data_IF_187716693092
#
_entry.id   IF_187716693092
#
_cell.length_a   1.000
_cell.length_b   1.000
_cell.length_c   1.000
_cell.angle_alpha   90.00
_cell.angle_beta   90.00
_cell.angle_gamma   90.00
#
_symmetry.space_group_name_H-M   'P 1'
#
loop_
_entity.id
_entity.type
_entity.pdbx_description
1 polymer ?
#
# COMPACT_ATOMS: atom_id res chain seq x y z
N UNK A 1 -54.66 -5.27 3.78
CA UNK A 1 -54.00 -5.83 3.02
C UNK A 1 -53.12 -4.24 1.94
N UNK A 2 -52.31 -4.19 2.80
CA UNK A 2 -51.47 -2.81 2.48
C UNK A 2 -50.17 -3.18 1.59
N UNK A 3 -50.15 -3.23 0.54
CA UNK A 3 -48.98 -3.56 -1.01
C UNK A 3 -48.26 -2.43 -0.69
N UNK A 4 -46.88 -2.70 -0.41
CA UNK A 4 -46.27 -1.90 0.03
C UNK A 4 -45.65 -1.42 -1.39
N UNK A 5 -45.33 -0.61 -2.04
CA UNK A 5 -45.17 -0.06 -3.43
C UNK A 5 -43.15 -0.17 -3.05
N UNK A 6 -42.94 -1.13 -3.49
CA UNK A 6 -41.28 -1.00 -3.51
C UNK A 6 -41.26 -0.05 -4.80
N UNK A 7 -40.64 1.10 -4.09
CA UNK A 7 -40.46 2.46 -4.89
C UNK A 7 -38.67 2.20 -5.60
N UNK A 8 -38.94 1.38 -6.51
CA UNK A 8 -37.50 1.51 -7.31
C UNK A 8 -37.25 2.45 -8.06
N UNK A 9 -36.59 2.12 -6.22
CA UNK A 9 -34.75 4.03 -6.78
C UNK A 9 -34.02 3.23 -8.14
N UNK A 10 -33.71 3.92 -8.97
CA UNK A 10 -32.94 3.65 -9.96
C UNK A 10 -31.53 2.81 -9.53
N UNK A 11 -30.99 2.03 -9.50
CA UNK A 11 -29.79 1.25 -8.50
C UNK A 11 -28.71 2.64 -9.01
N UNK A 12 -28.07 2.97 -8.60
CA UNK A 12 -26.80 4.09 -8.54
C UNK A 12 -25.54 2.75 -9.81
N UNK A 13 -25.25 3.67 -10.88
CA UNK A 13 -24.19 2.86 -11.43
C UNK A 13 -23.08 3.65 -11.38
N UNK A 14 -21.49 2.81 -10.62
CA UNK A 14 -20.69 3.29 -10.70
C UNK A 14 -19.41 2.49 -11.51
N UNK A 15 -18.69 3.28 -12.06
CA UNK A 15 -17.19 3.05 -12.90
C UNK A 15 -16.29 3.34 -12.20
N UNK A 16 -15.50 2.17 -11.76
CA UNK A 16 -14.09 2.44 -10.87
C UNK A 16 -12.90 2.02 -12.06
N UNK A 17 -11.95 3.13 -12.04
CA UNK A 17 -11.28 2.67 -13.22
C UNK A 17 -9.89 2.42 -12.16
N UNK A 18 -9.54 1.49 -13.09
CA UNK A 18 -8.06 0.90 -11.97
C UNK A 18 -8.94 -0.36 -11.00
N UNK A 19 -7.90 -1.13 -11.21
CA UNK A 19 -8.22 -2.73 -10.62
C UNK A 19 -6.99 -2.80 -9.71
N UNK A 20 -6.22 -2.06 -8.90
CA UNK A 20 -5.43 -2.14 -7.68
C UNK A 20 -5.96 -2.14 -6.52
N UNK A 21 -5.35 -2.07 -5.63
CA UNK A 21 -5.90 -2.14 -4.30
C UNK A 21 -6.91 -1.30 -4.07
N UNK A 22 -6.80 0.36 -4.15
CA UNK A 22 -8.02 1.20 -3.62
C UNK A 22 -8.97 0.70 -4.59
N UNK A 23 -9.01 0.75 -6.21
CA UNK A 23 -9.86 0.45 -7.09
C UNK A 23 -10.82 -0.98 -6.52
N UNK A 24 -10.11 -1.92 -6.57
CA UNK A 24 -10.90 -2.83 -6.28
C UNK A 24 -11.78 -2.85 -4.65
N UNK A 25 -10.91 -2.52 -3.64
CA UNK A 25 -11.54 -2.49 -2.50
C UNK A 25 -12.90 -1.21 -2.72
N UNK A 26 -12.65 -0.37 -3.09
CA UNK A 26 -13.63 0.52 -3.29
C UNK A 26 -15.21 0.04 -4.38
N UNK A 27 -14.43 -0.73 -5.67
CA UNK A 27 -15.72 -1.19 -6.29
C UNK A 27 -16.84 -2.36 -5.43
N UNK A 28 -15.90 -3.07 -4.52
CA UNK A 28 -16.24 -3.90 -3.45
C UNK A 28 -17.42 -3.39 -2.75
N UNK A 29 -16.64 -2.52 -1.62
CA UNK A 29 -17.76 -1.46 -1.12
C UNK A 29 -18.95 -1.04 -1.65
N UNK A 30 -19.00 -0.40 -2.50
CA UNK A 30 -19.60 0.01 -3.45
C UNK A 30 -20.94 -0.78 -3.91
N UNK A 31 -20.75 -1.79 -4.17
CA UNK A 31 -20.90 -3.06 -4.54
C UNK A 31 -22.18 -3.68 -3.25
N UNK A 32 -21.48 -3.70 -2.09
CA UNK A 32 -21.64 -4.16 -0.81
C UNK A 32 -23.32 -3.40 -0.24
N UNK A 33 -22.29 -1.80 -0.45
CA UNK A 33 -23.74 -0.54 -0.18
C UNK A 33 -24.91 -0.53 -1.28
N UNK A 34 -25.22 -1.60 -2.17
CA UNK A 34 -25.97 -1.97 -3.29
C UNK A 34 -25.85 -1.07 -4.59
N UNK A 35 -25.17 -0.07 -4.93
CA UNK A 35 -24.34 0.28 -6.09
C UNK A 35 -24.24 -1.00 -7.06
N UNK A 36 -24.95 -0.86 -8.30
CA UNK A 36 -24.22 -1.86 -9.93
C UNK A 36 -22.93 -0.97 -10.08
N UNK A 37 -21.93 -1.46 -10.13
CA UNK A 37 -20.58 -1.34 -10.01
C UNK A 37 -19.77 -1.95 -11.46
N UNK A 38 -19.35 -1.46 -11.97
CA UNK A 38 -18.42 -1.60 -13.47
C UNK A 38 -17.07 -1.50 -12.71
N UNK A 39 -16.19 -2.45 -12.48
CA UNK A 39 -14.26 -2.63 -12.12
C UNK A 39 -13.64 -2.21 -13.56
N UNK A 40 -13.21 -1.79 -14.01
CA UNK A 40 -12.65 -1.27 -15.04
C UNK A 40 -10.79 -1.69 -15.58
N UNK A 41 -10.09 -2.09 -15.39
CA UNK A 41 -8.60 -2.10 -15.61
C UNK A 41 -7.68 -2.69 -17.05
N UNK A 42 -6.72 -1.49 -17.47
CA UNK A 42 -6.36 -2.44 -18.56
C UNK A 42 -5.57 -3.64 -18.61
N UNK A 43 -4.87 -4.27 -17.68
CA UNK A 43 -4.45 -5.26 -17.59
C UNK A 43 -5.05 -6.35 -16.33
N UNK A 44 -6.13 -6.21 -15.71
CA UNK A 44 -6.63 -6.77 -14.96
C UNK A 44 -6.28 -6.85 -13.32
N UNK A 45 -7.05 -7.42 -12.37
CA UNK A 45 -6.65 -7.14 -11.11
C UNK A 45 -5.58 -7.86 -10.35
N UNK A 46 -4.52 -7.22 -9.90
CA UNK A 46 -3.49 -7.97 -9.12
C UNK A 46 -2.20 -8.40 -10.18
N UNK A 47 -2.17 -7.54 -11.41
CA UNK A 47 -1.34 -7.66 -12.57
C UNK A 47 0.15 -7.36 -12.13
N UNK A 48 1.31 -7.79 -12.56
CA UNK A 48 2.71 -7.38 -12.31
C UNK A 48 3.21 -6.21 -13.09
N UNK A 49 2.40 -5.04 -13.18
CA UNK A 49 2.91 -3.59 -13.67
C UNK A 49 2.15 -3.18 -13.16
N UNK A 50 1.19 -3.11 -12.08
CA UNK A 50 0.36 -2.43 -10.63
C UNK A 50 1.44 -2.03 -9.83
N UNK A 51 1.12 -1.06 -9.00
CA UNK A 51 2.42 -0.77 -7.81
C UNK A 51 1.77 -2.39 -6.31
N UNK A 52 0.66 -2.57 -6.77
CA UNK A 52 0.28 -3.39 -5.95
C UNK A 52 0.02 -5.25 -6.64
N UNK A 53 1.32 -5.01 -7.64
CA UNK A 53 1.29 -6.45 -8.62
C UNK A 53 2.80 -7.40 -7.51
N UNK A 54 2.88 -7.23 -6.45
CA UNK A 54 3.82 -7.69 -6.06
C UNK A 54 3.69 -8.59 -5.32
N UNK A 55 4.29 -9.65 -4.39
CA UNK A 55 4.26 -11.17 -4.13
C UNK A 55 3.25 -10.83 -2.26
N UNK A 56 4.30 -9.83 -1.37
CA UNK A 56 3.95 -9.30 -0.47
C UNK A 56 4.05 -7.74 -0.16
N UNK A 57 3.34 -7.61 1.22
CA UNK A 57 3.81 -5.78 1.74
C UNK A 57 2.96 -5.82 2.98
N UNK A 58 4.28 -5.06 3.88
CA UNK A 58 4.30 -5.22 4.89
C UNK A 58 3.20 -4.33 5.45
N UNK A 59 2.42 -5.19 7.01
CA UNK A 59 1.12 -4.42 7.28
C UNK A 59 1.32 -3.97 8.74
N UNK A 60 1.63 -2.94 8.94
CA UNK A 60 1.75 -2.19 10.22
C UNK A 60 0.84 -0.95 10.92
N UNK A 61 1.12 -0.97 11.94
CA UNK A 61 0.21 -0.18 12.73
C UNK A 61 1.50 1.90 13.00
N UNK A 62 2.20 1.14 12.86
CA UNK A 62 3.53 2.59 12.90
C UNK A 62 3.33 4.01 12.51
N UNK A 63 2.91 4.54 12.33
CA UNK A 63 3.10 5.43 11.51
C UNK A 63 3.81 7.09 12.48
N UNK A 64 4.57 7.27 13.26
CA UNK A 64 4.84 8.18 14.00
C UNK A 64 3.91 8.85 14.77
N UNK A 65 3.64 10.19 14.74
CA UNK A 65 2.62 11.17 15.88
C UNK A 65 1.16 10.75 15.23
N UNK A 66 1.26 10.14 14.05
CA UNK A 66 -0.31 10.12 13.43
C UNK A 66 -0.81 8.81 13.82
N UNK A 67 -2.35 9.21 13.81
CA UNK A 67 -3.45 8.15 14.82
C UNK A 67 -4.51 7.63 13.52
N UNK A 68 -4.50 8.24 12.59
CA UNK A 68 -5.39 7.93 11.56
C UNK A 68 -5.22 6.68 10.94
N UNK A 69 -3.67 6.56 10.28
CA UNK A 69 -3.66 5.60 9.66
C UNK A 69 -3.48 4.12 10.71
N UNK A 70 -2.79 3.98 11.84
CA UNK A 70 -2.86 2.74 12.65
C UNK A 70 -4.40 2.46 12.86
N UNK A 71 -5.48 2.89 12.87
CA UNK A 71 -6.94 2.89 13.10
C UNK A 71 -7.33 2.07 11.69
N UNK A 72 -6.72 2.63 10.72
CA UNK A 72 -7.00 2.18 9.50
C UNK A 72 -6.41 1.00 9.46
N UNK A 73 -5.42 0.43 9.45
CA UNK A 73 -4.58 -0.27 9.37
C UNK A 73 -5.28 -1.44 10.14
N UNK A 74 -5.53 -1.05 11.62
CA UNK A 74 -6.39 -1.98 12.22
C UNK A 74 -7.42 -2.58 11.99
N UNK A 75 -8.41 -1.84 11.25
CA UNK A 75 -9.70 -1.88 10.56
C UNK A 75 -9.77 -2.56 9.21
N UNK A 76 -8.88 -2.29 8.95
CA UNK A 76 -8.46 -2.86 7.17
C UNK A 76 -8.07 -4.52 7.09
N UNK A 77 -6.70 -4.67 8.39
CA UNK A 77 -6.86 -5.91 9.01
C UNK A 77 -7.70 -7.07 8.95
N UNK A 78 -8.22 -6.79 9.77
CA UNK A 78 -9.48 -6.90 9.90
C UNK A 78 -10.53 -8.05 8.61
N UNK A 79 -10.53 -6.95 7.84
CA UNK A 79 -11.48 -6.54 6.54
C UNK A 79 -10.34 -7.81 5.63
N UNK A 80 -9.41 -7.83 5.62
CA UNK A 80 -8.28 -8.86 5.17
C UNK A 80 -8.58 -10.33 5.57
N UNK A 81 -8.51 -10.39 6.63
CA UNK A 81 -8.35 -11.63 7.35
C UNK A 81 -10.14 -12.20 6.82
N UNK A 82 -11.25 -11.26 7.32
CA UNK A 82 -12.93 -11.88 7.00
C UNK A 82 -12.28 -12.01 5.37
N UNK A 83 -11.72 -11.29 4.32
CA UNK A 83 -12.05 -11.88 3.16
C UNK A 83 -11.42 -13.48 2.99
N UNK A 84 -9.98 -13.52 3.17
CA UNK A 84 -9.15 -15.01 3.46
C UNK A 84 -8.25 -14.73 4.60
N UNK A 85 -8.18 -15.50 5.68
CA UNK A 85 -7.12 -15.37 6.35
C UNK A 85 -6.31 -15.74 5.93
N UNK A 86 -5.64 -16.77 4.85
CA UNK A 86 -4.65 -17.02 4.64
C UNK A 86 -3.63 -15.99 3.86
N UNK A 87 -4.30 -14.25 3.47
CA UNK A 87 -3.85 -13.62 3.34
C UNK A 87 -2.81 -12.58 4.21
N UNK A 88 -3.25 -13.24 5.51
CA UNK A 88 -2.30 -12.27 6.61
C UNK A 88 -1.29 -13.35 7.10
N UNK A 89 -0.21 -13.24 7.25
CA UNK A 89 0.62 -14.03 7.77
C UNK A 89 1.73 -12.82 8.48
N UNK A 90 1.40 -13.28 9.66
CA UNK A 90 1.64 -12.72 11.33
C UNK A 90 3.41 -12.86 11.60
N UNK A 91 3.91 -12.47 11.09
CA UNK A 91 5.37 -12.67 11.47
C UNK A 91 5.71 -11.28 12.76
N UNK A 92 4.78 -10.99 13.10
CA UNK A 92 5.14 -9.40 13.27
C UNK A 92 5.92 -8.36 12.61
N UNK A 93 6.42 -7.16 13.30
CA UNK A 93 7.26 -5.76 12.92
C UNK A 93 7.92 -5.10 13.59
N UNK A 94 9.43 -5.65 12.82
CA UNK A 94 10.70 -5.16 13.77
C UNK A 94 10.68 -3.78 13.32
N UNK A 95 10.65 -2.85 14.24
CA UNK A 95 11.30 -1.11 13.39
C UNK A 95 12.37 -1.18 14.27
N UNK A 96 14.01 -1.19 13.00
CA UNK A 96 14.71 -0.62 14.04
C UNK A 96 14.98 0.89 14.24
N UNK A 97 15.65 0.97 15.43
CA UNK A 97 15.46 2.36 15.86
C UNK A 97 17.60 3.14 15.96
N UNK A 98 17.88 3.88 15.83
CA UNK A 98 19.23 4.47 15.38
C UNK A 98 19.33 5.74 17.11
N UNK A 99 18.22 5.87 17.16
CA UNK A 99 18.11 7.38 17.72
C UNK A 99 16.64 7.02 19.13
N UNK A 100 16.91 8.01 20.10
CA UNK A 100 15.66 7.56 21.24
C UNK A 100 14.56 8.58 20.71
N UNK A 101 14.66 9.59 20.17
CA UNK A 101 13.62 10.56 19.43
C UNK A 101 13.37 10.33 18.29
N UNK A 102 13.50 9.15 17.41
CA UNK A 102 13.18 9.05 15.90
C UNK A 102 11.19 9.02 15.47
N UNK A 103 11.06 8.36 14.49
CA UNK A 103 9.94 7.95 13.60
C UNK A 103 9.21 6.88 14.91
N UNK A 104 10.19 5.47 15.53
CA UNK A 104 9.98 4.49 16.32
C UNK A 104 9.16 5.05 17.39
N UNK A 105 10.04 6.04 18.29
CA UNK A 105 9.50 6.63 19.41
C UNK A 105 8.37 7.25 19.13
N UNK A 106 7.64 8.22 18.55
CA UNK A 106 6.19 8.72 18.27
C UNK A 106 5.72 7.58 17.98
N UNK A 107 5.53 6.34 17.11
CA UNK A 107 5.12 5.20 16.56
C UNK A 107 4.66 4.62 18.02
N UNK A 108 5.66 4.78 19.23
CA UNK A 108 5.57 3.61 20.22
C UNK A 108 3.98 4.47 20.91
N UNK A 109 4.80 5.85 21.61
CA UNK A 109 3.44 6.83 22.04
C UNK A 109 2.34 6.55 21.70
N UNK A 110 2.31 6.89 20.30
CA UNK A 110 0.62 6.27 19.19
C UNK A 110 0.02 5.57 19.54
N UNK A 111 1.01 4.47 19.50
CA UNK A 111 0.71 3.05 19.35
C UNK A 111 -0.05 2.53 21.25
N UNK A 112 0.67 2.87 22.17
CA UNK A 112 0.49 2.88 23.64
C UNK A 112 -0.71 3.34 23.49
N UNK A 113 -1.12 4.54 23.31
CA UNK A 113 -1.92 5.49 23.62
C UNK A 113 -3.63 5.09 22.57
N UNK A 114 -3.34 4.20 21.49
CA UNK A 114 -4.18 3.63 20.34
C UNK A 114 -4.86 1.98 21.18
N UNK A 115 -3.77 1.90 22.61
CA UNK A 115 -3.91 0.13 22.80
C UNK A 115 -4.25 -0.94 22.10
N UNK A 116 -2.87 -0.24 21.11
CA UNK A 116 -2.42 -1.29 20.50
C UNK A 116 -0.77 -1.63 20.77
N UNK A 117 -0.96 -3.49 20.80
CA UNK A 117 0.27 -3.83 21.11
C UNK A 117 1.49 -4.07 20.34
N UNK A 118 2.62 -3.66 21.19
CA UNK A 118 3.78 -3.02 20.72
C UNK A 118 5.24 -3.89 22.08
N UNK A 119 6.21 -3.56 21.68
CA UNK A 119 7.18 -3.78 22.32
C UNK A 119 8.42 -2.73 22.39
N UNK A 120 9.01 -2.38 23.17
CA UNK A 120 10.02 -1.47 23.25
C UNK A 120 11.48 -2.76 23.62
N UNK A 121 12.10 -3.31 22.68
CA UNK A 121 13.66 -3.78 22.93
C UNK A 121 14.31 -3.50 22.93
N UNK A 122 15.91 -3.72 23.56
CA UNK A 122 16.88 -3.47 23.35
C UNK A 122 18.20 -4.35 22.51
N UNK A 123 18.70 -4.12 21.90
CA UNK A 123 19.94 -4.73 21.41
C UNK A 123 20.10 -6.24 21.53
N UNK A 124 20.15 -6.33 22.92
CA UNK A 124 20.71 -7.59 23.75
C UNK A 124 19.01 -8.52 23.23
N UNK A 125 18.01 -8.07 23.89
CA UNK A 125 16.66 -8.62 23.47
C UNK A 125 16.73 -9.07 22.34
N UNK A 126 16.70 -8.43 21.19
CA UNK A 126 16.82 -8.29 19.40
C UNK A 126 17.63 -9.59 19.70
N UNK A 127 19.01 -9.40 19.88
CA UNK A 127 20.18 -10.87 19.32
C UNK A 127 19.75 -12.21 19.91
N UNK A 128 18.87 -12.30 20.86
CA UNK A 128 18.37 -13.32 21.44
C UNK A 128 17.49 -13.70 21.40
N UNK A 129 16.50 -12.86 20.84
CA UNK A 129 15.21 -13.39 20.28
C UNK A 129 15.56 -13.85 18.54
N UNK A 130 15.96 -12.66 18.18
CA UNK A 130 16.24 -13.51 16.59
C UNK A 130 17.81 -12.99 16.38
N UNK A 131 18.92 -14.30 16.91
CA UNK A 131 20.14 -14.35 16.29
C UNK A 131 20.69 -14.26 15.01
N UNK A 132 19.64 -14.20 13.71
CA UNK A 132 19.75 -14.03 12.71
C UNK A 132 20.13 -12.39 11.95
N UNK A 133 20.03 -11.36 13.47
CA UNK A 133 20.01 -10.74 13.10
C UNK A 133 21.14 -9.48 13.78
N UNK A 134 21.99 -8.78 13.95
CA UNK A 134 23.12 -8.17 14.10
C UNK A 134 22.28 -6.58 14.50
N UNK A 135 22.33 -6.36 15.52
CA UNK A 135 21.80 -5.10 16.13
C UNK A 135 22.73 -3.85 15.96
N UNK A 136 24.02 -4.12 15.33
CA UNK A 136 24.98 -2.94 15.21
C UNK A 136 24.43 -1.96 14.67
N UNK A 137 24.27 -0.56 15.37
CA UNK A 137 24.13 0.54 14.90
C UNK A 137 22.44 0.90 15.79
N UNK A 138 21.72 -0.28 15.91
CA UNK A 138 20.74 0.33 16.52
C UNK A 138 21.16 0.60 18.20
N UNK A 139 20.00 1.28 18.51
CA UNK A 139 20.28 1.65 19.70
C UNK A 139 18.86 0.94 20.80
N UNK A 140 17.65 0.58 19.78
CA UNK A 140 16.65 -0.03 20.49
C UNK A 140 16.18 -0.46 19.36
N UNK A 141 14.49 -1.48 19.28
CA UNK A 141 13.51 -1.67 18.35
C UNK A 141 12.23 -1.19 19.04
N UNK A 142 11.27 -0.92 17.72
CA UNK A 142 9.80 -0.85 18.56
C UNK A 142 9.30 -2.42 17.99
N UNK A 143 8.58 -2.83 18.30
CA UNK A 143 8.41 -4.52 18.00
C UNK A 143 6.64 -4.53 18.06
N UNK A 144 6.04 -4.54 16.95
CA UNK A 144 4.54 -4.56 16.80
C UNK A 144 4.10 -6.76 16.38
N UNK A 145 3.57 -6.89 17.61
CA UNK A 145 3.47 -8.55 17.59
C UNK A 145 2.74 -8.82 16.91
N UNK A 146 1.38 -7.87 16.18
CA UNK A 146 0.06 -8.32 15.63
C UNK A 146 -0.19 -7.85 13.92
N UNK A 147 1.32 -7.03 13.86
CA UNK A 147 1.44 -6.49 12.45
C UNK A 147 2.59 -7.80 11.94
N UNK A 148 2.43 -7.96 10.23
CA UNK A 148 3.42 -8.71 9.83
C UNK A 148 3.09 -8.35 8.01
N UNK A 149 3.10 -9.17 7.41
CA UNK A 149 2.78 -9.10 5.66
C UNK A 149 1.46 -9.88 5.28
N UNK A 150 1.08 -9.10 4.07
CA UNK A 150 -0.29 -9.29 3.30
C UNK A 150 0.57 -9.80 2.26
N UNK A 151 -0.28 -10.58 1.79
CA UNK A 151 -0.22 -11.45 0.37
C UNK A 151 -0.69 -11.03 -0.90
N UNK A 152 -0.03 -9.92 -1.76
CA UNK A 152 -0.47 -8.56 -1.91
C UNK A 152 -1.05 -8.81 -3.26
N UNK A 153 -0.88 -9.06 -4.36
CA UNK A 153 -1.00 -9.97 -5.72
C UNK A 153 -2.22 -10.84 -5.28
N UNK A 154 -1.89 -11.71 -4.22
CA UNK A 154 -3.37 -12.95 -4.30
C UNK A 154 -4.08 -11.94 -3.33
N UNK A 155 -4.04 -11.06 -2.53
CA UNK A 155 -4.97 -10.53 -1.83
C UNK A 155 -6.08 -9.52 -2.83
N UNK A 156 -5.28 -8.80 -3.95
CA UNK A 156 -6.29 -7.97 -4.80
C UNK A 156 -7.01 -9.31 -5.91
N UNK A 157 -6.23 -10.09 -6.37
CA UNK A 157 -7.44 -11.04 -6.99
C UNK A 157 -8.40 -11.96 -6.39
N UNK A 158 -8.18 -11.90 -5.03
CA UNK A 158 -9.45 -12.33 -4.01
C UNK A 158 -10.20 -11.24 -3.61
N UNK A 159 -9.86 -10.00 -3.52
CA UNK A 159 -10.81 -9.08 -3.44
C UNK A 159 -11.71 -9.10 -4.82
N UNK A 160 -10.69 -8.85 -5.89
CA UNK A 160 -11.88 -8.65 -7.12
C UNK A 160 -12.57 -10.12 -7.59
N UNK A 161 -12.06 -10.95 -7.21
CA UNK A 161 -13.27 -12.28 -7.43
C UNK A 161 -14.42 -12.17 -6.27
N UNK A 162 -14.32 -11.81 -4.99
CA UNK A 162 -15.12 -11.40 -4.44
C UNK A 162 -16.21 -10.78 -4.72
N UNK A 163 -15.90 -9.24 -5.21
CA UNK A 163 -16.71 -8.38 -5.77
C UNK A 163 -17.17 -9.18 -6.65
N UNK A 164 -17.04 -9.95 -7.90
CA UNK A 164 -17.22 -10.77 -9.40
C UNK A 164 -18.64 -11.73 -8.85
N UNK A 165 -18.63 -12.11 -7.73
CA UNK A 165 -19.29 -13.41 -6.64
C UNK A 165 -20.58 -12.15 -6.16
N UNK A 166 -20.16 -11.50 -5.80
CA UNK A 166 -21.26 -10.26 -5.21
C UNK A 166 -21.84 -9.85 -5.81
N UNK A 167 -21.83 -10.29 -7.64
CA UNK A 167 -22.04 -9.50 -8.68
C UNK A 167 -21.73 -8.08 -9.49
N UNK A 168 -20.47 -7.96 -8.69
CA UNK A 168 -20.00 -6.70 -9.49
C UNK A 168 -19.48 -7.08 -11.28
N UNK A 169 -19.00 -6.25 -11.95
CA UNK A 169 -18.98 -5.96 -13.59
C UNK A 169 -17.43 -5.97 -13.81
N UNK A 170 -16.48 -6.82 -13.47
CA UNK A 170 -14.91 -6.81 -14.04
C UNK A 170 -14.82 -6.79 -15.59
N UNK A 171 -14.11 -5.53 -15.82
CA UNK A 171 -13.99 -5.50 -17.39
C UNK A 171 -12.52 -4.95 -18.02
N UNK A 172 -12.27 -6.11 -18.48
CA UNK A 172 -10.35 -5.42 -19.08
C UNK A 172 -10.60 -4.64 -20.33
N UNK A 173 -9.68 -3.30 -20.22
CA UNK A 173 -10.11 -2.57 -21.11
C UNK A 173 -9.56 -1.60 -20.54
N UNK A 174 -8.77 -0.74 -21.75
CA UNK A 174 -8.12 0.65 -21.49
C UNK A 174 -9.16 1.94 -21.57
N UNK A 175 -9.29 2.43 -20.29
CA UNK A 175 -9.62 3.43 -20.38
C UNK A 175 -8.83 4.83 -20.44
N UNK A 176 -9.66 5.35 -21.01
CA UNK A 176 -9.22 6.80 -21.84
C UNK A 176 -10.46 7.95 -21.30
N UNK A 177 -9.86 9.14 -20.67
CA UNK A 177 -10.80 10.26 -20.59
C UNK A 177 -10.55 11.40 -21.16
N UNK A 178 -11.57 12.45 -21.89
CA UNK A 178 -11.32 13.16 -23.30
C UNK A 178 -12.16 14.58 -22.47
N UNK A 179 -11.94 15.12 -21.78
CA UNK A 179 -13.03 16.16 -21.26
C UNK A 179 -13.51 15.01 -20.23
N UNK A 180 -14.86 15.72 -20.00
CA UNK A 180 -16.07 14.99 -19.17
C UNK A 180 -16.45 13.71 -19.59
N UNK A 181 -15.56 12.93 -20.84
CA UNK A 181 -16.17 11.85 -21.51
C UNK A 181 -15.18 10.76 -21.24
N UNK A 182 -15.61 9.84 -20.51
CA UNK A 182 -14.78 8.25 -19.59
C UNK A 182 -15.04 7.67 -21.36
N UNK A 183 -14.47 6.87 -21.83
CA UNK A 183 -14.28 5.80 -22.76
C UNK A 183 -13.55 4.17 -22.01
N UNK A 184 -13.88 3.47 -22.54
CA UNK A 184 -13.57 2.14 -22.16
C UNK A 184 -13.13 1.34 -23.45
N UNK A 185 -11.97 0.74 -23.95
CA UNK A 185 -11.80 0.70 -25.49
C UNK A 185 -12.34 0.94 -26.01
N UNK A 186 -12.67 2.57 -26.43
CA UNK A 186 -12.98 3.39 -26.98
C UNK A 186 -14.65 3.39 -26.95
N UNK A 187 -15.31 2.29 -26.14
CA UNK A 187 -16.67 2.58 -26.26
C UNK A 187 -16.78 3.63 -25.20
N UNK A 188 -18.12 4.88 -25.10
CA UNK A 188 -18.56 5.58 -23.96
C UNK A 188 -18.92 4.96 -22.84
N UNK A 189 -18.33 5.21 -22.04
CA UNK A 189 -18.80 4.81 -20.30
C UNK A 189 -20.08 5.56 -20.35
N UNK A 190 -21.21 5.02 -19.95
CA UNK A 190 -22.27 5.65 -19.10
C UNK A 190 -22.97 4.95 -17.70
N UNK A 191 -22.21 5.85 -16.77
CA UNK A 191 -22.41 6.06 -15.59
C UNK A 191 -23.23 7.13 -14.60
N UNK A 192 -23.14 6.57 -13.24
CA UNK A 192 -23.72 8.00 -12.53
C UNK A 192 -22.83 8.49 -11.46
N UNK A 193 -21.56 7.51 -11.92
CA UNK A 193 -20.33 8.25 -11.09
C UNK A 193 -18.98 7.17 -11.66
N UNK A 194 -17.97 8.40 -11.28
CA UNK A 194 -16.78 7.67 -11.92
C UNK A 194 -15.85 7.64 -10.82
N UNK A 195 -14.80 6.62 -10.25
CA UNK A 195 -13.80 6.61 -9.63
C UNK A 195 -12.50 6.34 -10.35
N UNK A 196 -11.84 7.13 -10.41
CA UNK A 196 -10.33 6.78 -10.91
C UNK A 196 -9.06 6.38 -9.91
N UNK A 197 -8.71 5.60 -9.84
CA UNK A 197 -8.41 4.88 -8.87
C UNK A 197 -7.04 4.03 -9.95
N UNK A 198 -6.65 4.91 -10.59
CA UNK A 198 -5.52 4.22 -11.53
C UNK A 198 -4.11 3.90 -11.13
N UNK A 199 -3.39 4.33 -10.23
CA UNK A 199 -2.65 4.13 -9.37
C UNK A 199 -1.68 5.44 -10.03
N UNK A 200 -0.26 4.56 -10.35
CA UNK A 200 0.80 5.44 -11.84
C UNK A 200 0.32 6.20 -12.46
N UNK A 201 -0.33 5.73 -13.31
CA UNK A 201 -1.52 5.81 -14.60
C UNK A 201 -2.38 7.10 -13.86
N UNK A 202 -2.94 7.78 -13.11
CA UNK A 202 -3.45 8.79 -12.58
C UNK A 202 -3.06 10.46 -13.36
N UNK A 203 -1.94 10.25 -13.43
CA UNK A 203 -1.26 11.40 -14.09
C UNK A 203 -1.48 11.14 -15.42
N UNK A 204 -1.26 10.77 -16.20
CA UNK A 204 -1.51 10.60 -17.87
C UNK A 204 -2.86 10.11 -17.74
N UNK A 205 -3.81 9.05 -17.30
CA UNK A 205 -4.93 9.00 -17.51
C UNK A 205 -5.97 10.34 -17.58
N UNK A 206 -5.79 11.22 -16.31
CA UNK A 206 -6.26 12.71 -16.40
C UNK A 206 -5.97 14.04 -16.82
N UNK A 207 -4.61 14.18 -16.90
CA UNK A 207 -3.85 15.03 -17.56
C UNK A 207 -3.99 16.42 -16.91
N UNK A 208 -3.77 17.28 -17.05
CA UNK A 208 -3.74 18.54 -15.95
C UNK A 208 -4.94 18.78 -15.92
N UNK A 209 -4.96 18.05 -14.27
CA UNK A 209 -5.59 18.33 -13.19
C UNK A 209 -5.38 19.31 -12.41
N UNK A 210 -5.73 20.22 -11.85
CA UNK A 210 -5.38 21.04 -11.41
C UNK A 210 -4.68 20.69 -9.73
N UNK A 211 -3.86 20.84 -8.96
CA UNK A 211 -3.22 20.04 -7.60
C UNK A 211 -3.42 18.50 -7.38
N UNK A 212 -3.34 17.92 -8.69
CA UNK A 212 -2.96 16.43 -8.79
C UNK A 212 -1.74 16.36 -9.41
N UNK A 213 -0.93 16.90 -8.02
CA UNK A 213 0.76 16.51 -8.30
C UNK A 213 1.38 14.99 -7.53
N UNK A 214 1.40 13.79 -8.74
CA UNK A 214 1.55 12.75 -8.02
C UNK A 214 3.26 12.43 -8.85
N UNK A 215 4.26 12.45 -8.13
CA UNK A 215 5.35 11.79 -8.57
C UNK A 215 5.31 10.34 -8.75
N UNK A 216 6.49 9.25 -9.98
CA UNK A 216 5.91 8.01 -9.88
C UNK A 216 7.38 7.30 -10.12
N UNK A 217 8.35 7.48 -8.69
CA UNK A 217 9.37 6.80 -8.82
C UNK A 217 9.52 5.52 -9.13
N UNK A 218 10.67 5.60 -9.52
CA UNK A 218 10.85 3.29 -9.62
C UNK A 218 10.83 2.87 -8.38
N UNK A 219 11.10 1.66 -8.48
CA UNK A 219 10.84 1.17 -6.63
C UNK A 219 11.88 -0.60 -7.33
N UNK A 220 12.55 -0.75 -6.46
CA UNK A 220 13.19 -1.91 -7.02
C UNK A 220 12.85 -3.03 -5.11
N UNK A 221 12.39 -4.07 -5.53
CA UNK A 221 12.47 -5.62 -4.91
C UNK A 221 13.44 -5.98 -5.13
N UNK A 222 14.25 -6.81 -3.90
CA UNK A 222 15.14 -8.08 -4.51
C UNK A 222 14.89 -9.09 -3.08
N UNK A 223 14.86 -10.26 -4.09
CA UNK A 223 15.15 -11.46 -3.14
C UNK A 223 16.20 -12.30 -3.29
N UNK A 224 16.54 -12.69 -1.72
CA UNK A 224 17.63 -13.80 -1.91
C UNK A 224 17.59 -14.82 -1.38
N UNK A 225 18.17 -15.86 -1.59
CA UNK A 225 17.67 -17.21 -1.67
C UNK A 225 18.11 -17.36 0.30
N UNK A 226 17.73 -18.27 0.39
CA UNK A 226 17.74 -18.50 1.68
C UNK A 226 19.30 -19.56 1.98
N UNK A 227 19.84 -19.27 3.19
CA UNK A 227 20.92 -20.30 3.56
C UNK A 227 20.49 -21.92 3.29
N UNK A 228 20.98 -22.64 2.52
CA UNK A 228 20.67 -23.99 2.17
C UNK A 228 20.41 -24.61 3.77
N UNK A 229 19.31 -25.56 3.83
CA UNK A 229 18.57 -25.98 5.23
C UNK A 229 18.67 -25.67 6.27
N UNK A 230 18.66 -23.98 5.86
CA UNK A 230 18.44 -23.09 7.09
C UNK A 230 17.25 -22.56 6.90
N UNK A 231 15.74 -22.73 8.05
CA UNK A 231 14.74 -22.46 7.82
C UNK A 231 14.67 -20.91 8.58
N UNK A 232 15.35 -20.47 9.11
CA UNK A 232 15.65 -19.62 10.07
C UNK A 232 15.46 -18.01 9.54
N UNK A 233 15.41 -17.72 8.41
CA UNK A 233 14.79 -16.92 7.67
C UNK A 233 13.27 -16.96 7.01
N UNK A 234 12.80 -18.27 7.48
CA UNK A 234 11.07 -18.04 6.98
C UNK A 234 10.25 -17.59 7.99
N UNK A 235 9.24 -17.12 7.37
CA UNK A 235 8.01 -16.38 7.92
C UNK A 235 8.02 -17.45 9.55
N UNK A 236 7.92 -16.95 10.68
CA UNK A 236 7.76 -16.96 11.74
C UNK A 236 9.10 -17.66 12.62
N UNK A 237 10.03 -17.32 12.40
CA UNK A 237 11.43 -17.55 12.40
C UNK A 237 12.18 -16.29 13.05
N UNK A 238 11.77 -15.14 11.90
CA UNK A 238 12.35 -13.96 11.89
C UNK A 238 11.34 -12.88 11.45
N UNK A 239 10.88 -11.59 12.48
CA UNK A 239 9.63 -10.65 11.84
C UNK A 239 10.38 -10.34 10.41
N UNK A 240 8.89 -9.48 9.80
CA UNK A 240 8.88 -8.38 8.64
C UNK A 240 10.30 -7.55 10.01
N UNK A 241 10.97 -6.42 9.16
CA UNK A 241 11.49 -5.47 9.63
C UNK A 241 11.40 -3.98 8.69
N UNK A 242 11.82 -3.25 9.35
CA UNK A 242 11.95 -1.54 8.56
C UNK A 242 13.12 -0.85 9.43
N UNK A 243 14.39 -0.85 9.22
CA UNK A 243 14.68 0.70 8.57
C UNK A 243 14.16 1.89 8.79
N UNK A 244 13.55 2.59 9.44
CA UNK A 244 13.46 3.89 8.73
C UNK A 244 14.46 4.56 8.62
N UNK A 245 15.60 4.92 9.50
CA UNK A 245 16.57 5.64 9.07
C UNK A 245 17.32 5.53 8.13
N UNK A 246 17.50 3.95 7.78
CA UNK A 246 18.82 3.59 6.81
C UNK A 246 17.72 3.61 5.50
N UNK A 247 16.15 3.51 5.44
CA UNK A 247 15.88 3.67 4.05
C UNK A 247 15.93 2.06 3.56
N UNK A 248 15.62 0.96 4.48
CA UNK A 248 15.63 -0.44 3.93
C UNK A 248 13.95 -1.09 4.69
N UNK A 249 13.58 -2.14 4.16
CA UNK A 249 12.42 -2.76 5.01
C UNK A 249 12.44 -4.14 3.81
N UNK A 250 12.09 -5.30 5.01
CA UNK A 250 12.24 -6.38 4.27
C UNK A 250 11.59 -7.90 5.00
N UNK A 251 11.03 -8.66 4.16
CA UNK A 251 9.63 -9.59 4.22
C UNK A 251 10.73 -10.64 4.90
N UNK A 252 10.74 -11.77 5.82
CA UNK A 252 10.96 -13.35 5.62
C UNK A 252 10.45 -13.86 4.49
N UNK A 253 10.99 -15.11 4.12
CA UNK A 253 11.10 -16.10 3.16
C UNK A 253 9.25 -16.63 3.64
N UNK A 254 8.21 -16.13 2.43
CA UNK A 254 7.03 -16.84 2.34
C UNK A 254 6.93 -17.20 1.50
N UNK A 255 6.66 -18.72 1.97
CA UNK A 255 6.03 -19.98 1.10
C UNK A 255 7.63 -20.24 0.09
N UNK A 256 9.04 -20.13 1.10
CA UNK A 256 10.45 -20.65 0.42
C UNK A 256 10.34 -19.27 -1.03
N UNK A 257 9.75 -18.43 -0.96
CA UNK A 257 10.54 -17.61 -2.35
C UNK A 257 11.55 -16.67 -1.99
N UNK A 258 11.92 -16.83 -0.99
CA UNK A 258 13.50 -16.08 -0.83
C UNK A 258 13.23 -14.77 0.30
N UNK A 259 14.11 -14.53 1.36
CA UNK A 259 14.31 -13.52 1.84
C UNK A 259 14.23 -11.87 1.24
N UNK A 260 12.93 -11.58 1.41
CA UNK A 260 12.80 -9.94 0.67
C UNK A 260 13.11 -9.12 1.07
N UNK A 261 13.52 -7.99 0.38
CA UNK A 261 13.95 -6.35 0.74
C UNK A 261 14.31 -5.51 -0.40
N UNK A 262 13.98 -4.42 0.23
CA UNK A 262 13.82 -3.37 -0.81
C UNK A 262 14.78 -2.22 -0.23
N UNK A 263 15.46 -1.31 -0.62
CA UNK A 263 15.93 0.06 -0.65
C UNK A 263 14.92 1.03 -0.83
N UNK A 264 14.31 1.74 0.12
CA UNK A 264 13.33 2.71 0.23
C UNK A 264 13.21 4.20 -0.30
N UNK A 265 14.22 4.22 -0.52
CA UNK A 265 14.68 5.64 -1.59
C UNK A 265 14.32 5.57 -2.67
N UNK A 266 13.31 6.76 -3.65
CA UNK A 266 13.23 7.36 -4.64
C UNK A 266 14.01 6.71 -5.83
N UNK A 267 13.75 6.31 -6.81
CA UNK A 267 14.61 5.99 -8.09
C UNK A 267 14.34 7.07 -8.99
N UNK A 268 14.57 6.25 -10.29
CA UNK A 268 14.21 7.88 -11.30
C UNK A 268 12.47 7.64 -11.31
N UNK A 269 12.03 8.77 -11.69
CA UNK A 269 10.99 8.84 -12.78
C UNK A 269 11.13 8.46 -13.80
N UNK A 270 9.55 8.16 -13.59
CA UNK A 270 9.29 7.26 -14.52
C UNK A 270 8.13 6.88 -15.73
N UNK A 271 7.55 6.78 -16.62
CA UNK A 271 6.42 6.46 -17.27
C UNK A 271 6.37 4.63 -17.06
N UNK A 272 4.66 4.65 -16.36
CA UNK A 272 4.42 3.21 -16.08
C UNK A 272 4.47 2.14 -16.81
N UNK A 273 3.93 2.55 -18.42
CA UNK A 273 4.02 2.11 -19.53
C UNK A 273 5.45 1.38 -20.63
N UNK A 274 6.56 2.52 -20.18
CA UNK A 274 7.45 2.32 -20.73
C UNK A 274 8.62 2.26 -19.61
N UNK A 275 8.77 1.87 -18.40
CA UNK A 275 9.49 1.53 -17.61
C UNK A 275 10.21 0.07 -17.73
N UNK A 276 11.35 0.68 -17.77
CA UNK A 276 12.69 -0.97 -17.86
C UNK A 276 12.66 -1.47 -16.46
N UNK A 277 11.46 -2.41 -16.33
CA UNK A 277 11.57 -3.68 -15.08
C UNK A 277 12.66 -4.89 -15.25
N UNK A 278 13.57 -3.96 -15.33
CA UNK A 278 15.29 -4.84 -14.78
C UNK A 278 15.82 -4.28 -12.92
N UNK A 279 16.57 -4.46 -12.51
CA UNK A 279 17.02 -4.58 -11.16
C UNK A 279 18.38 -3.43 -11.46
N UNK A 280 18.95 -2.91 -11.18
CA UNK A 280 19.97 -2.50 -11.51
C UNK A 280 20.97 -2.73 -10.35
N UNK A 281 22.00 -2.75 -10.86
CA UNK A 281 23.25 -3.71 -10.08
C UNK A 281 23.31 -2.64 -8.69
N UNK A 282 23.69 -1.42 -8.89
CA UNK A 282 23.94 -0.44 -7.44
C UNK A 282 22.71 -1.08 -6.18
N UNK A 283 21.79 -0.79 -6.72
CA UNK A 283 20.51 -1.32 -5.63
C UNK A 283 21.04 -2.58 -4.92
N UNK A 284 21.09 -3.61 -5.87
CA UNK A 284 21.95 -4.43 -5.65
C UNK A 284 23.07 -4.51 -4.23
N UNK A 285 24.05 -3.85 -4.64
CA UNK A 285 25.42 -3.78 -3.91
C UNK A 285 24.76 -3.07 -3.08
N UNK A 286 23.68 -2.29 -2.38
CA UNK A 286 23.61 -1.58 -1.78
C UNK A 286 23.16 -2.34 -0.62
N UNK A 287 22.15 -3.26 -0.98
CA UNK A 287 21.38 -4.49 -0.28
C UNK A 287 22.03 -5.28 0.13
N UNK A 288 23.34 -5.57 -0.41
CA UNK A 288 24.28 -6.82 0.34
C UNK A 288 24.90 -5.71 1.33
N UNK A 289 25.49 -4.87 1.04
CA UNK A 289 25.77 -4.16 1.99
C UNK A 289 25.60 -3.98 3.31
N UNK A 290 23.98 -3.46 3.36
CA UNK A 290 22.93 -4.20 4.53
C UNK A 290 22.92 -5.21 4.87
N UNK A 291 23.24 -5.91 4.23
CA UNK A 291 22.60 -7.55 4.61
C UNK A 291 24.19 -8.26 5.29
N UNK A 292 25.36 -7.53 4.85
CA UNK A 292 26.56 -8.04 5.17
C UNK A 292 27.02 -7.18 6.86
N UNK A 293 26.00 -6.30 7.32
CA UNK A 293 26.26 -5.25 8.64
C UNK A 293 24.95 -5.81 9.32
N UNK A 294 23.34 -6.52 8.75
CA UNK A 294 22.22 -6.76 9.73
C UNK A 294 22.06 -8.01 9.88
N UNK A 295 22.58 -8.92 8.43
CA UNK A 295 21.90 -10.27 7.91
C UNK A 295 23.30 -10.72 7.58
N UNK A 296 24.30 -11.24 8.63
CA UNK A 296 25.83 -11.66 7.96
C UNK A 296 25.35 -13.18 6.81
N UNK A 297 24.49 -14.23 7.13
CA UNK A 297 24.38 -15.15 6.70
C UNK A 297 23.86 -15.26 4.97
N UNK A 298 22.70 -13.94 5.42
CA UNK A 298 22.15 -13.37 3.71
C UNK A 298 23.55 -12.69 3.06
N UNK A 299 24.34 -12.08 3.03
CA UNK A 299 25.46 -11.34 2.84
C UNK A 299 25.64 -11.84 1.32
N UNK A 300 25.97 -13.24 1.40
CA UNK A 300 26.64 -13.91 0.16
C UNK A 300 25.22 -14.59 -0.80
N UNK A 301 23.98 -14.40 -0.15
CA UNK A 301 23.35 -15.34 -0.94
C UNK A 301 23.04 -14.89 -2.01
N UNK A 302 22.66 -15.87 -3.30
CA UNK A 302 22.13 -15.84 -4.61
C UNK A 302 21.08 -14.54 -4.68
N UNK A 303 20.77 -13.32 -5.36
CA UNK A 303 19.88 -12.66 -6.60
C UNK A 303 18.43 -14.26 -6.47
N UNK A 304 17.33 -14.51 -5.99
CA UNK A 304 16.74 -15.26 -6.57
C UNK A 304 15.58 -14.70 -7.72
N UNK A 305 15.36 -13.88 -7.03
CA UNK A 305 14.58 -13.13 -8.08
C UNK A 305 14.59 -11.30 -8.01
N UNK A 306 14.01 -10.55 -8.97
CA UNK A 306 13.88 -9.72 -8.64
C UNK A 306 12.64 -8.77 -9.18
N UNK A 307 12.24 -7.62 -8.45
CA UNK A 307 10.83 -7.19 -9.04
C UNK A 307 11.23 -5.36 -9.09
N UNK A 308 10.71 -4.67 -10.39
CA UNK A 308 10.95 -3.36 -10.11
C UNK A 308 9.39 -3.04 -10.50
N UNK A 309 8.64 -2.20 -9.53
CA UNK A 309 7.85 -1.51 -9.65
C UNK A 309 7.75 -0.22 -9.45
N UNK A 310 6.94 0.71 -9.16
CA UNK A 310 6.58 2.30 -9.00
C UNK A 310 5.87 2.48 -7.55
N UNK A 311 6.51 3.63 -7.30
CA UNK A 311 5.20 4.74 -6.41
C UNK A 311 4.23 5.19 -7.19
N UNK A 312 3.08 5.98 -6.55
CA UNK A 312 2.68 7.12 -6.53
C UNK A 312 2.72 7.99 -5.33
N UNK A 313 3.66 9.09 -5.58
CA UNK A 313 4.11 9.54 -4.32
C UNK A 313 3.18 11.06 -4.05
N UNK A 314 2.74 11.46 -3.42
CA UNK A 314 2.35 12.97 -3.24
C UNK A 314 3.77 13.42 -2.14
N UNK A 315 3.82 14.87 -2.04
CA UNK A 315 4.41 15.67 -1.51
C UNK A 315 4.53 15.10 0.01
N UNK A 316 3.21 15.51 0.66
CA UNK A 316 2.65 15.33 2.02
C UNK A 316 2.63 13.75 2.53
N UNK A 317 2.84 13.11 1.80
CA UNK A 317 2.80 11.43 1.63
C UNK A 317 0.98 11.16 1.67
N UNK A 318 0.40 11.95 2.24
CA UNK A 318 -1.42 11.55 2.69
C UNK A 318 -1.97 11.15 1.29
N UNK A 319 -3.00 10.27 1.16
CA UNK A 319 -3.78 9.89 -0.06
C UNK A 319 -4.32 11.11 -0.74
N UNK A 320 -4.93 10.77 -1.97
CA UNK A 320 -6.20 11.97 -2.70
C UNK A 320 -7.02 10.86 -2.50
N UNK A 321 -8.13 11.57 -1.98
CA UNK A 321 -9.17 11.41 -1.81
C UNK A 321 -10.36 12.57 -1.98
N UNK A 322 -10.89 12.50 -3.40
CA UNK A 322 -11.42 14.04 -3.06
C UNK A 322 -12.61 13.71 -4.94
N UNK A 323 -13.36 15.06 -4.92
CA UNK A 323 -13.88 14.72 -6.52
C UNK A 323 -13.03 15.85 -7.02
N UNK A 324 -13.27 15.13 -8.22
CA UNK A 324 -12.46 16.00 -9.61
C UNK A 324 -13.12 17.05 -10.00
N UNK A 325 -12.34 18.37 -10.05
CA UNK A 325 -12.91 19.52 -9.70
C UNK A 325 -13.37 20.27 -11.01
N UNK A 326 -13.37 19.73 -12.07
CA UNK A 326 -14.37 19.52 -13.51
C UNK A 326 -15.33 18.98 -13.89
N UNK A 327 -14.86 17.18 -13.78
CA UNK A 327 -16.24 16.30 -14.04
C UNK A 327 -17.26 16.31 -13.00
N UNK A 328 -18.29 16.85 -13.07
CA UNK A 328 -19.45 15.99 -12.33
C UNK A 328 -19.16 15.01 -12.06
N UNK A 329 -20.08 14.35 -10.66
CA UNK A 329 -19.62 12.71 -10.11
C UNK A 329 -18.77 12.09 -10.44
N UNK A 330 -17.13 12.77 -10.59
CA UNK A 330 -16.18 12.24 -10.34
C UNK A 330 -15.21 12.53 -9.22
N UNK A 331 -14.31 11.26 -9.19
CA UNK A 331 -13.53 11.54 -7.70
C UNK A 331 -12.03 10.83 -8.35
N UNK A 332 -11.52 10.84 -7.64
CA UNK A 332 -9.77 10.74 -8.00
C UNK A 332 -9.59 10.35 -6.61
N UNK A 333 -8.78 8.69 -6.51
CA UNK A 333 -8.73 8.08 -5.78
C UNK A 333 -7.10 7.64 -5.74
N UNK A 334 -6.07 8.44 -5.13
CA UNK A 334 -4.54 7.58 -5.46
C UNK A 334 -3.93 8.33 -4.36
N UNK A 335 -2.22 8.46 -4.66
CA UNK A 335 -1.46 8.54 -3.60
C UNK A 335 -1.14 8.11 -2.53
N UNK A 336 -0.89 6.77 -3.04
CA UNK A 336 -1.00 5.22 -1.96
C UNK A 336 0.72 5.51 -1.54
N UNK A 337 1.84 6.61 -2.30
CA UNK A 337 3.06 6.59 -1.08
C UNK A 337 3.80 5.73 -0.49
N UNK A 338 3.34 4.90 -0.84
CA UNK A 338 4.38 3.45 -0.57
C UNK A 338 3.80 2.97 0.32
N UNK A 339 2.99 3.46 1.20
CA UNK A 339 1.91 2.86 2.31
C UNK A 339 0.89 2.65 2.20
N UNK A 340 -0.05 2.46 1.29
CA UNK A 340 -1.58 2.57 1.32
C UNK A 340 -1.76 1.40 0.57
N UNK A 341 -0.99 0.05 0.26
CA UNK A 341 -1.73 -1.16 0.46
C UNK A 341 -2.28 -1.74 1.26
N UNK A 342 -2.19 -1.52 2.56
CA UNK A 342 -2.46 -2.27 3.54
C UNK A 342 -4.15 -1.31 4.38
N UNK A 343 -4.29 -0.14 3.88
CA UNK A 343 -5.22 0.31 3.83
C UNK A 343 -6.49 0.55 2.85
N UNK A 344 -6.12 -0.54 1.87
CA UNK A 344 -7.15 -0.66 0.61
C UNK A 344 -8.68 -0.66 1.24
N UNK A 345 -9.03 -1.79 2.42
CA UNK A 345 -10.41 -1.81 2.82
C UNK A 345 -11.31 -0.42 3.36
N UNK A 346 -10.08 0.18 3.82
CA UNK A 346 -10.66 1.12 4.48
C UNK A 346 -10.71 2.41 3.93
N UNK A 347 -10.08 2.41 2.62
CA UNK A 347 -10.29 3.17 1.26
C UNK A 347 -11.38 3.03 0.69
N UNK A 348 -11.65 2.30 0.35
CA UNK A 348 -12.83 1.35 -0.54
C UNK A 348 -13.95 1.61 0.87
N UNK A 349 -13.63 1.57 1.74
CA UNK A 349 -15.22 1.62 2.20
C UNK A 349 -15.47 3.29 2.84
N UNK A 350 -14.19 4.32 3.10
CA UNK A 350 -15.04 5.76 2.83
C UNK A 350 -15.13 6.33 1.56
N UNK A 351 -14.16 5.82 0.36
CA UNK A 351 -14.54 6.56 -1.63
C UNK A 351 -16.22 5.97 -1.21
N UNK A 352 -16.52 4.84 -1.28
CA UNK A 352 -17.78 4.17 -1.05
C UNK A 352 -18.85 5.11 -0.11
N UNK A 353 -18.73 5.29 1.04
CA UNK A 353 -19.75 6.20 1.62
C UNK A 353 -19.49 7.74 0.98
N UNK A 354 -18.74 8.28 0.48
CA UNK A 354 -18.50 9.42 -0.42
C UNK A 354 -19.15 9.50 -1.39
N UNK A 355 -18.52 8.91 -2.35
CA UNK A 355 -19.63 8.21 -3.33
C UNK A 355 -20.47 8.35 -3.49
N UNK A 356 -21.49 7.56 -2.37
CA UNK A 356 -22.85 7.35 -2.11
C UNK A 356 -23.42 8.45 -1.50
N UNK A 357 -22.75 9.52 -1.18
CA UNK A 357 -23.21 10.63 -0.06
C UNK A 357 -23.83 10.42 1.04
N UNK A 358 -23.14 8.97 1.92
CA UNK A 358 -23.31 8.47 2.86
C UNK A 358 -21.97 9.55 4.06
N UNK A 359 -23.07 10.74 4.28
CA UNK A 359 -21.52 11.59 4.93
C UNK A 359 -21.21 10.85 6.61
N UNK A 360 -22.70 10.69 7.10
CA UNK A 360 -22.35 10.01 8.74
C UNK A 360 -21.52 8.83 8.56
N UNK A 361 -21.00 7.68 7.97
CA UNK A 361 -20.58 6.68 7.29
C UNK A 361 -19.13 7.20 7.05
N UNK A 362 -18.75 8.28 6.15
CA UNK A 362 -17.82 8.97 5.94
C UNK A 362 -17.18 9.42 7.35
N UNK A 363 -17.54 10.22 7.96
CA UNK A 363 -17.10 11.10 9.27
C UNK A 363 -16.69 9.75 10.10
N UNK A 364 -17.09 8.63 10.36
CA UNK A 364 -16.74 7.55 11.26
C UNK A 364 -15.57 7.03 11.06
N UNK A 365 -15.08 6.84 9.32
CA UNK A 365 -14.11 6.34 8.64
C UNK A 365 -12.42 7.40 9.01
N UNK A 366 -12.75 8.67 8.70
CA UNK A 366 -11.81 10.05 8.13
C UNK A 366 -12.12 11.13 9.10
N UNK A 367 -10.70 11.55 9.79
CA UNK A 367 -11.21 12.75 10.36
C UNK A 367 -11.71 14.26 9.42
N UNK A 368 -12.40 15.06 9.99
CA UNK A 368 -13.47 16.09 9.30
C UNK A 368 -12.08 17.10 9.04
N UNK A 369 -10.25 16.61 8.29
CA UNK A 369 -9.59 17.24 8.16
C UNK A 369 -9.14 17.67 6.61
N UNK A 370 -8.59 17.95 5.61
CA UNK A 370 -8.00 18.28 4.54
C UNK A 370 -6.89 17.54 3.92
N UNK A 371 -6.68 16.26 4.80
CA UNK A 371 -5.79 15.37 4.77
C UNK A 371 -6.00 14.69 3.16
N UNK A 372 -6.82 14.59 2.74
CA UNK A 372 -7.33 13.44 1.41
C UNK A 372 -7.41 14.49 0.35
N UNK A 373 -7.90 15.62 0.45
CA UNK A 373 -8.00 16.43 -0.03
C UNK A 373 -6.88 16.85 -1.73
N UNK A 374 -7.53 17.56 -2.44
CA UNK A 374 -7.37 17.63 -3.89
C UNK A 374 -6.63 19.19 -3.77
N UNK A 375 -5.69 19.43 -3.30
CA UNK A 375 -5.05 20.42 -2.66
C UNK A 375 -3.23 20.87 -3.35
N UNK A 376 -2.85 21.48 -3.47
CA UNK A 376 -1.26 22.28 -3.29
C UNK A 376 -0.58 21.61 -1.82
N UNK A 377 0.36 20.61 -2.10
CA UNK A 377 0.44 19.84 -0.92
C UNK A 377 2.46 20.33 -1.04
N UNK A 378 2.65 20.99 0.42
CA UNK A 378 4.36 20.58 0.71
C UNK A 378 5.06 19.69 1.44
N UNK A 379 6.07 19.03 1.02
CA UNK A 379 6.62 18.54 2.33
C UNK A 379 6.49 18.42 3.18
N UNK A 380 6.32 17.43 3.97
CA UNK A 380 5.97 17.30 5.42
C UNK A 380 7.35 16.50 6.33
N UNK A 381 8.10 16.97 6.82
CA UNK A 381 9.27 16.41 7.66
C UNK A 381 8.39 15.35 8.82
N UNK A 382 8.22 14.39 8.75
CA UNK A 382 8.28 13.41 9.89
C UNK A 382 6.92 12.60 9.56
N UNK A 383 6.42 12.37 8.32
CA UNK A 383 5.53 11.66 8.01
C UNK A 383 6.20 10.27 7.25
N UNK A 384 6.53 9.19 7.34
CA UNK A 384 7.30 8.36 6.76
C UNK A 384 6.50 8.29 5.39
N UNK A 385 7.15 8.20 4.49
CA UNK A 385 7.24 7.49 3.20
C UNK A 385 8.56 6.96 2.46
N UNK A 386 8.30 5.45 2.04
CA UNK A 386 9.13 5.58 1.28
C UNK A 386 9.68 6.77 0.07
N UNK A 387 10.53 6.89 0.28
CA UNK A 387 11.22 8.12 -0.51
C UNK A 387 11.74 9.63 -0.32
N UNK A 388 11.42 9.86 0.97
CA UNK A 388 11.73 10.98 1.72
C UNK A 388 12.52 11.23 2.56
N UNK A 389 13.35 10.11 2.41
CA UNK A 389 14.53 9.72 3.44
C UNK A 389 15.56 10.05 1.85
N UNK A 390 16.48 10.96 2.12
CA UNK A 390 18.03 10.98 1.16
C UNK A 390 18.15 9.24 0.46
N UNK A 391 19.54 9.04 -0.46
CA UNK A 391 19.85 7.85 -0.57
C UNK A 391 20.74 7.56 0.77
N UNK A 392 21.05 6.55 1.12
CA UNK A 392 22.32 6.22 1.97
C UNK A 392 23.59 6.83 1.24
N UNK A 393 24.50 7.85 1.75
CA UNK A 393 25.76 8.18 1.26
C UNK A 393 26.32 6.68 1.16
N UNK A 394 27.45 6.34 0.39
CA UNK A 394 28.42 5.65 0.36
C UNK A 394 29.08 5.26 1.17
N UNK A 395 29.68 5.87 2.01
CA UNK A 395 30.74 5.90 2.35
C UNK A 395 30.60 6.04 4.30
N UNK A 396 29.52 5.60 5.11
CA UNK A 396 29.17 4.88 6.34
C UNK A 396 29.37 3.57 6.80
#
# INVERSE_FOLDING_TARGET
MLILACRYHPQVHVVVIGAGVFGTWTARWLRRRGASVTLVDQYGPGNSLASSGDESRVTRAAHGPDDHYPRWQRHSLAQWCELDPTLFVPTGVLWFASREDGFEAGSAVTLERLGMANERLDADEIARRWPQVSPDGFTWALYEPDAGALMARRGVATAARAFADEGGDVRIGLAQVNGETVTVSGERVHADAVVFAAGPWLPKLLGAVPALEISVPQQEIIYFATPPGDDGFDAGQIPTWVDYDGSFYGIPSIERRGFKMAPDWPGPIVDPDRQERRLSDERVEFARGYLRRHFPAMADQPVSEGRVCQYELTADTHFIIDRHPTMADAWIVGGGSGHGYKHGPAVGEYVSALVLGDQAAAATLAPPDDRFALRPRVTSLGMRTAGAAPAPRVDA
#
